data_IF_695752923488
#
_entry.id   IF_695752923488
#
_cell.length_a   1.000
_cell.length_b   1.000
_cell.length_c   1.000
_cell.angle_alpha   90.00
_cell.angle_beta   90.00
_cell.angle_gamma   90.00
#
_symmetry.space_group_name_H-M   'P 1'
#
loop_
_entity.id
_entity.type
_entity.pdbx_description
1 polymer ?
#
# COMPACT_ATOMS: atom_id res chain seq x y z
N UNK A 1 11.49 21.46 -14.67
CA UNK A 1 11.60 20.41 -14.97
C UNK A 1 10.22 19.69 -14.31
N UNK A 2 9.38 18.40 -14.72
CA UNK A 2 8.37 17.51 -14.17
C UNK A 2 8.40 17.72 -12.67
N UNK A 3 7.93 17.97 -11.64
CA UNK A 3 8.50 17.58 -10.42
C UNK A 3 7.72 15.91 -10.42
N UNK A 4 9.50 15.24 -10.10
CA UNK A 4 9.31 13.74 -10.07
C UNK A 4 8.57 13.02 -9.00
N UNK A 5 7.17 12.56 -9.19
CA UNK A 5 6.37 12.25 -7.74
C UNK A 5 7.49 11.18 -6.78
N UNK A 6 7.68 12.00 -5.62
CA UNK A 6 8.50 11.13 -4.62
C UNK A 6 7.73 10.34 -3.64
N UNK A 7 8.34 9.39 -2.86
CA UNK A 7 7.69 8.76 -1.79
C UNK A 7 6.54 8.59 -2.27
N UNK A 8 6.77 7.01 -3.60
CA UNK A 8 5.01 6.19 -3.86
C UNK A 8 5.40 4.96 -3.18
N UNK A 9 4.36 4.33 -2.97
CA UNK A 9 4.15 3.12 -2.62
C UNK A 9 3.47 2.46 -3.85
N UNK A 10 4.29 1.96 -4.63
CA UNK A 10 3.73 0.78 -5.59
C UNK A 10 2.42 0.15 -4.49
N UNK A 11 1.22 -0.32 -5.58
CA UNK A 11 0.36 -1.43 -4.70
C UNK A 11 -0.43 -1.85 -5.76
N UNK A 12 0.43 -3.19 -5.29
CA UNK A 12 0.28 -4.39 -6.63
C UNK A 12 -0.04 -5.46 -5.51
N UNK A 13 -1.31 -6.65 -6.18
CA UNK A 13 -1.22 -7.97 -6.35
C UNK A 13 -1.37 -8.29 -7.47
N UNK A 14 -1.22 -10.24 -7.51
CA UNK A 14 -0.99 -11.06 -8.14
C UNK A 14 -1.82 -12.14 -7.44
N UNK A 15 -2.81 -12.78 -8.78
CA UNK A 15 -3.08 -14.01 -8.19
C UNK A 15 -2.04 -15.25 -8.26
N UNK A 16 -2.48 -16.22 -6.97
CA UNK A 16 -1.14 -17.21 -7.22
C UNK A 16 -2.19 -18.57 -7.71
N UNK A 17 -1.48 -19.56 -8.72
CA UNK A 17 -1.80 -20.28 -9.59
C UNK A 17 -2.62 -21.42 -8.09
N UNK A 18 -3.37 -22.31 -8.63
CA UNK A 18 -3.74 -23.16 -7.56
C UNK A 18 -2.84 -23.82 -6.86
N UNK A 19 -2.94 -24.09 -5.69
CA UNK A 19 -1.53 -25.39 -4.87
C UNK A 19 -0.69 -24.70 -4.64
N UNK A 20 -0.03 -23.14 -5.09
CA UNK A 20 1.20 -22.46 -5.46
C UNK A 20 1.02 -21.84 -3.84
N UNK A 21 2.04 -21.83 -3.08
CA UNK A 21 2.90 -21.03 -1.65
C UNK A 21 3.70 -20.44 -1.82
N UNK A 22 3.80 -19.17 -2.40
CA UNK A 22 5.30 -18.02 -2.47
C UNK A 22 5.74 -17.90 -1.22
N UNK A 23 5.19 -18.34 0.01
CA UNK A 23 5.48 -18.18 1.24
C UNK A 23 6.41 -19.38 1.96
N UNK A 24 6.46 -20.17 1.46
CA UNK A 24 7.06 -21.78 1.84
C UNK A 24 8.31 -21.76 1.46
N UNK A 25 9.19 -20.81 2.40
CA UNK A 25 10.43 -20.86 1.36
C UNK A 25 11.06 -22.28 1.30
N UNK A 26 11.10 -23.06 2.03
CA UNK A 26 11.59 -24.32 1.74
C UNK A 26 11.60 -24.83 0.29
N UNK A 27 10.04 -24.33 -0.69
CA UNK A 27 9.72 -24.48 -1.75
C UNK A 27 10.64 -24.45 -2.88
N UNK A 28 9.79 -24.56 -4.06
CA UNK A 28 10.89 -23.90 -5.32
C UNK A 28 10.22 -22.26 -5.63
N UNK A 29 8.57 -22.00 -5.15
CA UNK A 29 8.06 -21.31 -5.63
C UNK A 29 8.24 -20.31 -4.58
N UNK A 30 8.47 -20.40 -3.53
CA UNK A 30 9.03 -19.44 -2.01
C UNK A 30 10.29 -19.18 -2.72
N UNK A 31 11.85 -20.19 -3.38
CA UNK A 31 12.62 -19.62 -3.45
C UNK A 31 12.77 -18.47 -4.67
N UNK A 32 11.87 -19.06 -5.68
CA UNK A 32 11.42 -17.64 -6.66
C UNK A 32 10.80 -16.62 -6.15
N UNK A 33 10.17 -16.49 -5.13
CA UNK A 33 9.71 -15.14 -5.02
C UNK A 33 10.62 -14.26 -4.43
N UNK A 34 11.48 -14.52 -3.16
CA UNK A 34 12.39 -14.41 -2.46
C UNK A 34 13.39 -13.68 -3.36
N UNK A 35 13.63 -14.40 -5.11
CA UNK A 35 14.86 -14.05 -5.63
C UNK A 35 14.23 -12.93 -6.24
N UNK A 36 12.73 -12.54 -6.46
CA UNK A 36 11.94 -11.78 -7.08
C UNK A 36 12.40 -10.49 -6.00
N UNK A 37 11.76 -10.23 -4.90
CA UNK A 37 11.92 -9.49 -3.64
C UNK A 37 13.45 -8.35 -3.64
N UNK A 38 14.04 -9.95 -3.62
CA UNK A 38 15.73 -9.71 -3.48
C UNK A 38 16.30 -8.42 -4.46
N UNK A 39 15.71 -8.92 -5.73
CA UNK A 39 16.48 -8.20 -7.20
C UNK A 39 15.65 -6.83 -7.45
N UNK A 40 14.30 -6.78 -7.00
CA UNK A 40 13.48 -5.79 -6.54
C UNK A 40 14.05 -4.85 -5.88
N UNK A 41 14.48 -4.87 -4.46
CA UNK A 41 15.37 -3.98 -3.81
C UNK A 41 16.99 -3.99 -4.16
N UNK A 42 17.21 -4.28 -5.03
CA UNK A 42 18.62 -3.66 -5.25
C UNK A 42 18.45 -2.41 -6.43
N UNK A 43 17.03 -2.33 -7.18
CA UNK A 43 16.60 -1.62 -8.08
C UNK A 43 17.38 0.32 -7.73
N UNK A 44 17.36 1.27 -8.17
CA UNK A 44 17.25 2.34 -7.92
C UNK A 44 15.78 2.42 -7.62
N UNK A 45 16.04 3.36 -6.05
CA UNK A 45 14.65 4.13 -5.57
C UNK A 45 14.51 3.52 -5.13
N UNK A 46 14.22 1.59 -5.30
CA UNK A 46 13.74 0.56 -4.04
C UNK A 46 13.94 0.88 -2.48
N UNK A 47 13.01 0.76 -1.73
CA UNK A 47 13.34 1.16 -0.36
C UNK A 47 12.86 0.36 0.21
N UNK A 48 12.06 -0.23 0.25
CA UNK A 48 11.28 -1.56 0.69
C UNK A 48 10.03 -1.89 0.19
N UNK A 49 10.02 -3.31 0.78
CA UNK A 49 8.97 -4.18 0.53
C UNK A 49 8.02 -4.59 1.23
N UNK A 50 6.76 -4.72 1.40
CA UNK A 50 5.41 -5.84 2.51
C UNK A 50 4.92 -6.32 1.92
N UNK A 51 5.02 -7.34 1.79
CA UNK A 51 4.54 -8.67 1.08
C UNK A 51 3.67 -9.61 2.20
N UNK A 52 2.80 -9.99 1.89
CA UNK A 52 1.68 -11.48 2.56
C UNK A 52 0.69 -11.74 1.55
N UNK A 53 -0.22 -12.51 1.81
CA UNK A 53 -1.37 -12.81 1.44
C UNK A 53 -2.62 -12.03 1.84
N UNK A 54 -3.78 -11.60 0.88
CA UNK A 54 -5.29 -11.10 1.68
C UNK A 54 -5.75 -12.75 2.87
N UNK A 55 -6.10 -11.94 3.53
CA UNK A 55 -6.68 -13.07 4.46
C UNK A 55 -7.99 -13.48 4.04
N UNK A 56 -9.03 -12.69 3.39
CA UNK A 56 -10.11 -13.78 2.83
C UNK A 56 -10.10 -13.85 1.51
N UNK A 57 -8.96 -13.76 0.70
CA UNK A 57 -8.58 -13.94 -0.26
C UNK A 57 -6.73 -14.91 -0.54
N UNK A 58 -6.53 -16.17 0.16
CA UNK A 58 -5.05 -16.46 0.22
C UNK A 58 -4.37 -16.37 -1.13
N UNK A 59 -5.28 -16.66 -2.11
CA UNK A 59 -4.76 -16.69 -3.75
C UNK A 59 -4.08 -15.40 -3.84
N UNK A 60 -4.80 -14.63 -3.32
CA UNK A 60 -4.20 -12.89 -3.98
C UNK A 60 -2.50 -12.57 -3.08
N UNK A 61 -1.65 -12.97 -3.75
CA UNK A 61 -0.23 -12.12 -3.33
C UNK A 61 -0.07 -10.60 -3.59
N UNK A 62 -0.06 -10.28 -2.03
CA UNK A 62 -0.12 -8.89 -2.21
C UNK A 62 1.46 -8.40 -2.14
N UNK A 63 1.93 -7.30 -2.74
CA UNK A 63 3.04 -6.50 -3.23
C UNK A 63 2.80 -5.09 -2.74
N UNK A 64 3.32 -4.22 -1.29
CA UNK A 64 3.20 -2.95 -1.43
C UNK A 64 4.91 -2.32 -1.13
N UNK A 65 5.43 -1.94 -2.45
CA UNK A 65 6.75 -1.70 -2.35
C UNK A 65 7.33 0.20 -2.47
N UNK A 66 8.09 0.45 -1.52
CA UNK A 66 8.17 1.91 -1.22
C UNK A 66 9.01 2.12 -2.58
N UNK A 67 9.05 3.63 -2.94
CA UNK A 67 10.18 3.80 -4.24
C UNK A 67 10.16 5.29 -3.56
N UNK A 68 11.47 5.43 -3.92
CA UNK A 68 11.72 7.37 -3.77
C UNK A 68 11.21 8.47 -4.82
N UNK A 69 11.43 7.59 -6.30
CA UNK A 69 10.04 8.24 -7.27
C UNK A 69 9.51 6.98 -7.67
N UNK A 70 7.96 7.59 -8.49
CA UNK A 70 7.51 7.07 -9.27
C UNK A 70 8.57 6.94 -10.49
N UNK A 71 9.07 7.52 -11.04
CA UNK A 71 9.71 6.82 -12.00
C UNK A 71 11.24 5.84 -12.13
N UNK A 72 11.83 5.90 -10.50
CA UNK A 72 12.54 4.85 -10.33
C UNK A 72 11.75 2.89 -10.44
N UNK A 73 10.63 3.07 -10.22
CA UNK A 73 9.58 2.15 -10.39
C UNK A 73 9.32 2.19 -12.38
N UNK A 74 8.96 3.19 -12.79
CA UNK A 74 8.49 3.13 -14.13
C UNK A 74 9.95 2.64 -15.16
N UNK A 75 11.40 3.14 -14.38
CA UNK A 75 12.25 2.20 -15.27
C UNK A 75 12.89 0.77 -14.69
N UNK A 76 12.27 0.37 -13.42
CA UNK A 76 12.44 -0.81 -13.56
C UNK A 76 12.28 -1.80 -14.15
N UNK A 77 11.26 -2.12 -15.19
CA UNK A 77 11.01 -2.50 -16.45
C UNK A 77 11.86 -2.56 -17.28
N UNK A 78 12.52 -1.48 -17.59
CA UNK A 78 13.59 -1.08 -18.65
C UNK A 78 15.37 -1.93 -18.43
N UNK A 79 15.32 -2.77 -17.03
CA UNK A 79 16.64 -3.11 -16.99
C UNK A 79 16.47 -4.36 -17.34
N UNK A 80 17.86 -5.02 -16.95
CA UNK A 80 17.93 -6.30 -18.18
C UNK A 80 17.50 -7.44 -16.58
N UNK A 81 17.51 -6.75 -15.47
CA UNK A 81 17.16 -7.71 -14.57
C UNK A 81 15.49 -8.33 -14.52
N UNK A 82 14.56 -7.31 -14.78
CA UNK A 82 13.44 -7.18 -14.74
C UNK A 82 12.47 -8.44 -15.37
N UNK A 83 13.13 -8.75 -17.05
CA UNK A 83 12.55 -9.61 -17.56
C UNK A 83 12.72 -11.22 -16.83
N UNK A 84 13.71 -11.61 -17.08
CA UNK A 84 13.58 -12.52 -16.22
C UNK A 84 13.32 -13.07 -14.87
N UNK A 85 13.10 -11.99 -13.86
CA UNK A 85 12.32 -12.38 -12.82
C UNK A 85 10.84 -12.73 -13.31
N UNK A 86 10.06 -11.85 -14.14
CA UNK A 86 8.84 -12.10 -14.56
C UNK A 86 8.67 -13.11 -14.87
N UNK A 87 9.66 -13.62 -16.14
CA UNK A 87 9.88 -15.14 -16.71
C UNK A 87 9.65 -15.85 -15.33
N UNK A 88 10.03 -16.07 -14.59
CA UNK A 88 11.03 -16.59 -13.47
C UNK A 88 8.95 -16.84 -12.43
N UNK A 89 8.44 -16.05 -12.55
CA UNK A 89 7.17 -16.17 -11.83
C UNK A 89 5.85 -16.76 -12.39
N UNK A 90 6.16 -16.60 -13.85
CA UNK A 90 5.01 -16.85 -14.76
C UNK A 90 4.34 -18.24 -14.14
N UNK A 91 4.91 -19.13 -13.92
CA UNK A 91 4.59 -20.69 -13.92
C UNK A 91 3.35 -20.35 -12.46
N UNK A 92 4.00 -19.74 -11.68
CA UNK A 92 3.38 -19.95 -9.93
C UNK A 92 2.12 -18.60 -9.97
N UNK A 93 1.95 -17.77 -10.87
CA UNK A 93 1.15 -16.91 -11.01
C UNK A 93 -0.01 -16.58 -12.06
N UNK A 94 -1.17 -16.31 -12.36
CA UNK A 94 -2.13 -15.68 -13.40
C UNK A 94 -1.61 -14.17 -13.30
N UNK A 95 -0.74 -13.94 -14.14
CA UNK A 95 -0.47 -12.53 -14.64
C UNK A 95 -1.76 -11.66 -15.57
N UNK A 96 -3.12 -12.67 -15.88
CA UNK A 96 -4.08 -11.95 -16.09
C UNK A 96 -4.92 -11.27 -14.93
N UNK A 97 -4.77 -11.93 -13.82
CA UNK A 97 -5.39 -11.10 -12.31
C UNK A 97 -4.48 -11.04 -11.40
N UNK A 98 -4.37 -9.60 -12.10
CA UNK A 98 -3.50 -8.49 -10.95
C UNK A 98 -3.79 -7.38 -11.49
N UNK A 99 -3.06 -6.20 -10.05
CA UNK A 99 -3.14 -5.15 -10.08
C UNK A 99 -1.74 -4.40 -9.91
N UNK A 100 -1.13 -3.41 -10.86
CA UNK A 100 -0.18 -3.01 -10.20
C UNK A 100 -0.57 -1.17 -10.68
N UNK A 101 -0.15 -0.40 -9.52
CA UNK A 101 -1.15 0.81 -9.15
C UNK A 101 0.10 2.11 -8.25
N UNK A 102 -0.42 3.04 -8.06
CA UNK A 102 0.65 3.85 -7.30
C UNK A 102 -0.10 4.05 -6.04
N UNK A 103 0.32 4.67 -4.89
CA UNK A 103 -0.51 5.71 -4.04
C UNK A 103 0.78 6.08 -3.18
N UNK A 104 0.35 7.74 -3.11
CA UNK A 104 1.01 8.42 -2.73
C UNK A 104 0.38 8.53 -0.97
N UNK A 105 1.22 8.36 0.22
CA UNK A 105 1.00 8.18 1.14
C UNK A 105 1.24 9.31 2.16
N UNK A 106 0.69 9.22 3.40
CA UNK A 106 0.73 10.02 4.46
C UNK A 106 0.10 9.48 6.20
N UNK A 107 1.06 8.78 6.51
CA UNK A 107 2.90 9.18 6.65
C UNK A 107 3.51 7.83 5.69
N UNK A 108 4.63 8.48 5.12
CA UNK A 108 5.27 7.68 4.73
C UNK A 108 6.60 7.50 5.28
N UNK A 109 7.18 6.35 5.19
CA UNK A 109 6.84 4.98 4.98
C UNK A 109 5.83 4.68 5.45
N UNK A 110 4.09 3.88 5.07
CA UNK A 110 3.59 2.99 5.86
C UNK A 110 4.18 2.07 6.84
N UNK A 111 5.41 2.10 7.31
CA UNK A 111 6.07 0.92 8.39
C UNK A 111 5.03 0.50 9.39
N UNK A 112 4.36 1.57 10.21
CA UNK A 112 3.44 1.73 11.51
C UNK A 112 2.63 0.67 11.47
N UNK A 113 2.34 0.70 10.04
CA UNK A 113 0.53 -0.12 9.94
C UNK A 113 0.93 -1.48 8.59
N UNK A 114 2.05 -1.25 8.08
CA UNK A 114 2.14 -2.60 6.85
C UNK A 114 3.78 -3.20 7.40
N UNK A 115 3.78 -3.35 8.83
CA UNK A 115 5.09 -4.01 9.08
C UNK A 115 4.71 -4.93 9.98
N UNK A 116 4.27 -6.66 9.95
CA UNK A 116 3.35 -7.23 10.77
C UNK A 116 3.89 -6.88 12.72
N UNK A 117 5.09 -6.87 12.54
CA UNK A 117 5.83 -6.88 14.33
C UNK A 117 5.34 -5.70 15.06
N UNK A 118 4.85 -4.40 14.03
CA UNK A 118 4.39 -3.18 14.59
C UNK A 118 2.50 -3.63 14.39
N UNK A 119 1.99 -3.91 13.38
CA UNK A 119 0.61 -3.79 13.11
C UNK A 119 0.44 -5.31 12.88
N UNK A 120 0.11 -6.57 13.46
CA UNK A 120 -0.15 -8.11 12.91
C UNK A 120 -0.73 -8.07 12.16
N UNK A 121 -2.27 -7.27 11.75
CA UNK A 121 -2.99 -7.26 10.50
C UNK A 121 -3.30 -5.96 10.22
N UNK A 122 -3.34 -5.64 9.22
CA UNK A 122 -3.45 -4.18 8.64
C UNK A 122 -4.66 -4.82 7.59
N UNK A 123 -5.95 -3.63 8.26
CA UNK A 123 -6.88 -3.46 7.26
C UNK A 123 -6.80 -2.52 5.62
N UNK A 124 -7.11 -2.83 4.57
CA UNK A 124 -6.82 -2.32 2.91
C UNK A 124 -8.19 -2.00 3.21
N UNK A 125 -8.22 -0.78 3.24
CA UNK A 125 -9.53 0.07 3.16
C UNK A 125 -9.44 0.95 1.70
N UNK A 126 -10.27 0.47 1.16
CA UNK A 126 -10.56 0.98 -0.62
C UNK A 126 -11.63 1.72 -1.19
N UNK A 127 -11.46 3.40 -1.14
CA UNK A 127 -12.54 4.06 -1.47
C UNK A 127 -12.16 4.73 -3.00
N UNK A 128 -13.10 3.35 -3.92
CA UNK A 128 -13.23 4.36 -5.60
C UNK A 128 -13.95 5.17 -5.86
N UNK A 129 -13.47 6.30 -6.83
CA UNK A 129 -14.44 7.59 -7.22
C UNK A 129 -14.50 7.52 -8.43
N UNK A 130 -15.12 8.52 -9.52
CA UNK A 130 -15.06 8.67 -11.15
C UNK A 130 -13.67 8.53 -11.44
N UNK A 131 -13.06 8.51 -12.35
CA UNK A 131 -11.58 8.49 -13.00
C UNK A 131 -11.31 10.61 -12.97
N UNK A 132 -12.45 10.97 -13.17
CA UNK A 132 -12.11 12.28 -12.59
C UNK A 132 -12.79 13.07 -11.85
N UNK A 133 -12.51 12.96 -10.52
CA UNK A 133 -13.01 13.52 -9.54
C UNK A 133 -11.90 14.39 -9.02
N UNK A 134 -12.57 15.47 -8.99
CA UNK A 134 -11.48 16.76 -9.28
C UNK A 134 -11.00 16.85 -7.85
N UNK A 135 -10.22 17.86 -7.44
CA UNK A 135 -8.81 17.57 -6.48
C UNK A 135 -10.06 18.42 -5.10
N UNK A 136 -10.45 19.31 -5.47
CA UNK A 136 -11.83 20.10 -4.25
C UNK A 136 -11.96 18.43 -3.55
N UNK A 137 -13.16 18.08 -4.82
CA UNK A 137 -13.47 16.36 -4.22
C UNK A 137 -13.09 15.67 -3.40
N UNK A 138 -11.56 15.07 -3.88
CA UNK A 138 -10.57 14.84 -3.15
C UNK A 138 -10.03 15.23 -1.78
N UNK A 139 -9.98 16.24 -2.04
CA UNK A 139 -9.75 17.65 -0.30
C UNK A 139 -10.85 17.14 0.51
N UNK A 140 -12.03 16.58 0.53
CA UNK A 140 -13.32 16.53 0.96
C UNK A 140 -13.25 15.08 1.74
N UNK A 141 -13.10 14.14 0.30
CA UNK A 141 -13.35 12.67 0.58
C UNK A 141 -12.01 12.39 1.67
N UNK A 142 -10.83 13.06 1.69
CA UNK A 142 -9.26 13.26 2.37
C UNK A 142 -10.18 13.31 4.10
N UNK A 143 -10.65 14.39 3.97
CA UNK A 143 -11.16 15.39 5.32
C UNK A 143 -11.80 14.24 6.00
N UNK A 144 -12.92 13.54 5.42
CA UNK A 144 -13.87 12.91 6.03
C UNK A 144 -13.34 11.52 6.75
N UNK A 145 -12.51 10.90 5.75
CA UNK A 145 -11.45 9.82 6.18
C UNK A 145 -10.77 10.60 7.39
N UNK A 146 -10.22 11.12 7.47
CA UNK A 146 -9.34 11.84 8.84
C UNK A 146 -10.04 12.14 9.98
N UNK A 147 -11.78 12.54 9.29
CA UNK A 147 -12.66 13.00 10.86
C UNK A 147 -13.20 11.79 11.50
N UNK A 148 -12.89 10.40 10.70
CA UNK A 148 -13.68 9.10 10.80
C UNK A 148 -12.43 8.44 11.99
N UNK A 149 -11.08 8.73 11.38
CA UNK A 149 -9.91 8.63 12.39
C UNK A 149 -9.51 9.02 14.05
N UNK A 150 -10.63 10.61 13.73
CA UNK A 150 -10.05 11.20 14.58
C UNK A 150 -11.15 11.09 15.78
N UNK A 151 -12.61 10.75 15.07
CA UNK A 151 -13.58 10.22 15.89
C UNK A 151 -13.20 8.88 16.44
N UNK A 152 -13.63 7.96 15.49
CA UNK A 152 -13.81 6.22 15.45
C UNK A 152 -12.16 6.20 15.81
N UNK A 153 -11.25 6.10 14.97
CA UNK A 153 -10.10 5.01 14.92
C UNK A 153 -9.48 5.26 16.55
N UNK A 154 -9.19 6.74 17.15
CA UNK A 154 -8.31 7.00 18.01
C UNK A 154 -9.48 6.68 19.65
N UNK A 155 -9.79 6.14 19.39
CA UNK A 155 -11.22 5.48 20.59
C UNK A 155 -10.55 4.13 20.95
N UNK A 156 -9.89 3.65 19.88
CA UNK A 156 -9.78 2.07 20.26
C UNK A 156 -8.45 2.13 20.68
N UNK A 157 -8.48 1.46 21.50
CA UNK A 157 -6.85 1.07 22.59
C UNK A 157 -6.06 0.13 21.49
N UNK A 158 -6.60 -0.53 20.67
CA UNK A 158 -6.23 -1.64 19.43
C UNK A 158 -5.77 -0.92 18.44
N UNK A 159 -5.77 0.11 17.85
CA UNK A 159 -5.69 1.20 17.28
C UNK A 159 -4.61 1.16 16.72
N UNK A 160 -3.76 0.88 15.59
CA UNK A 160 -2.09 0.62 15.61
C UNK A 160 -1.69 2.16 14.72
N UNK A 161 -2.39 2.84 14.40
CA UNK A 161 -1.98 3.63 12.93
C UNK A 161 -2.95 3.86 11.94
N UNK A 162 -2.83 4.67 11.10
CA UNK A 162 -3.42 4.83 9.85
C UNK A 162 -2.29 5.36 8.83
N UNK A 163 -2.14 5.26 7.49
CA UNK A 163 -1.28 5.80 6.13
C UNK A 163 -2.45 5.90 5.49
N UNK A 164 -2.60 6.57 4.77
CA UNK A 164 -3.74 7.05 3.68
C UNK A 164 -2.78 7.66 2.85
N UNK A 165 -3.79 7.70 1.17
CA UNK A 165 -3.40 8.91 0.00
C UNK A 165 -4.00 8.28 -1.30
N UNK A 166 -3.95 8.89 -1.86
CA UNK A 166 -4.42 9.37 -3.31
C UNK A 166 -3.75 8.12 -4.08
N UNK A 167 -4.57 7.55 -5.47
CA UNK A 167 -3.85 6.57 -6.31
C UNK A 167 -3.37 7.97 -7.40
N UNK A 168 -2.24 7.22 -7.74
CA UNK A 168 -1.58 8.55 -8.66
C UNK A 168 -2.36 8.51 -10.44
N UNK A 169 -2.47 6.84 -10.25
CA UNK A 169 -3.46 6.75 -11.90
C UNK A 169 -4.85 7.02 -11.30
N UNK A 170 -5.67 7.02 -12.20
CA UNK A 170 -7.51 7.65 -12.20
C UNK A 170 -8.13 6.40 -12.88
N UNK A 171 -7.52 5.14 -13.14
CA UNK A 171 -8.10 4.41 -14.07
C UNK A 171 -7.45 2.53 -13.37
N UNK A 172 -7.84 2.79 -12.01
CA UNK A 172 -7.77 1.56 -10.67
C UNK A 172 -8.63 0.98 -10.64
N UNK A 173 -8.63 -0.12 -11.31
CA UNK A 173 -9.76 -1.43 -11.21
C UNK A 173 -10.89 -1.54 -10.05
N UNK A 174 -11.83 -1.35 -10.29
CA UNK A 174 -12.78 -1.65 -8.92
C UNK A 174 -12.75 -2.96 -8.09
N UNK A 175 -12.26 -3.07 -7.62
CA UNK A 175 -12.31 -4.40 -6.70
C UNK A 175 -13.91 -4.79 -6.69
N UNK A 176 -14.23 -5.95 -6.98
CA UNK A 176 -15.25 -6.85 -7.23
C UNK A 176 -15.98 -5.93 -8.62
N UNK A 177 -15.71 -5.36 -9.31
CA UNK A 177 -16.35 -5.19 -10.50
C UNK A 177 -15.08 -4.50 -11.34
N UNK A 178 -13.88 -4.97 -11.98
CA UNK A 178 -12.52 -5.18 -12.55
C UNK A 178 -13.34 -4.71 -13.83
N UNK A 179 -14.54 -4.35 -14.39
CA UNK A 179 -14.72 -3.96 -15.86
C UNK A 179 -14.71 -2.33 -15.54
N UNK A 180 -15.18 -1.95 -14.99
CA UNK A 180 -15.25 -0.35 -14.40
C UNK A 180 -13.50 -0.09 -13.55
N UNK A 181 -13.02 1.00 -13.40
CA UNK A 181 -12.31 1.69 -12.86
C UNK A 181 -12.38 3.33 -12.66
N UNK A 182 -11.09 4.13 -11.59
CA UNK A 182 -11.51 4.98 -11.51
C UNK A 182 -10.39 5.49 -10.45
N UNK A 183 -10.55 6.74 -9.70
CA UNK A 183 -9.41 7.14 -8.82
C UNK A 183 -9.49 6.08 -7.35
N UNK A 184 -8.73 6.04 -6.31
CA UNK A 184 -8.31 5.68 -5.56
C UNK A 184 -8.12 6.36 -4.71
N UNK A 185 -9.11 6.58 -3.26
CA UNK A 185 -8.05 6.71 -2.08
C UNK A 185 -8.19 5.35 -1.08
N UNK A 186 -6.61 4.81 -1.20
CA UNK A 186 -6.61 3.65 0.04
C UNK A 186 -6.11 4.46 1.40
N UNK A 187 -6.43 3.58 2.34
CA UNK A 187 -5.72 3.70 3.69
C UNK A 187 -5.35 2.25 4.50
N UNK A 188 -4.17 2.44 4.69
CA UNK A 188 -3.99 1.56 5.54
C UNK A 188 -4.14 1.27 7.33
N UNK A 189 -4.69 0.33 8.06
CA UNK A 189 -5.04 0.78 8.85
C UNK A 189 -4.87 -0.25 10.12
N UNK A 190 -3.99 -0.44 10.76
CA UNK A 190 -3.25 -1.15 11.86
C UNK A 190 -3.64 -1.64 13.13
N UNK A 191 -3.82 -2.73 12.90
CA UNK A 191 -4.35 -3.68 14.01
C UNK A 191 -3.74 -4.80 14.78
N UNK A 192 -3.99 -5.49 16.08
CA UNK A 192 -3.37 -6.34 16.31
C UNK A 192 -3.46 -7.55 16.22
N UNK A 193 -5.43 -7.86 15.50
CA UNK A 193 -5.70 -8.98 15.22
C UNK A 193 -6.88 -8.98 14.27
N UNK A 194 -7.67 -9.28 13.56
CA UNK A 194 -8.80 -9.44 12.89
C UNK A 194 -9.69 -9.28 14.14
N UNK A 195 -10.11 -9.73 14.98
CA UNK A 195 -11.10 -9.83 15.84
C UNK A 195 -11.01 -8.69 17.05
N UNK A 196 -9.42 -8.21 17.07
CA UNK A 196 -9.28 -6.87 17.28
C UNK A 196 -10.70 -5.59 16.67
N UNK A 197 -10.16 -5.70 15.24
CA UNK A 197 -10.74 -4.78 14.42
C UNK A 197 -12.34 -5.49 14.36
N UNK A 198 -12.92 -6.61 14.41
CA UNK A 198 -14.29 -6.86 14.21
C UNK A 198 -14.76 -6.39 15.66
N UNK A 199 -14.53 -6.22 16.87
CA UNK A 199 -14.84 -5.32 18.10
C UNK A 199 -14.94 -3.89 18.28
N UNK A 200 -13.93 -3.33 17.26
CA UNK A 200 -14.05 -2.11 17.03
C UNK A 200 -14.95 -1.70 16.07
N UNK A 201 -15.31 -2.29 15.07
CA UNK A 201 -16.64 -2.57 13.85
C UNK A 201 -17.68 -2.17 15.50
N UNK A 202 -18.06 -2.79 16.56
CA UNK A 202 -19.05 -2.99 17.31
C UNK A 202 -19.35 -2.01 18.42
N UNK A 203 -18.59 -1.02 18.10
CA UNK A 203 -18.58 0.41 18.90
C UNK A 203 -19.60 1.35 18.49
N UNK A 204 -19.88 1.77 19.65
CA UNK A 204 -20.67 3.40 19.00
C UNK A 204 -20.22 4.24 18.33
N UNK A 205 -18.83 4.34 18.52
CA UNK A 205 -17.54 5.43 18.06
C UNK A 205 -17.70 5.21 16.72
N UNK A 206 -17.80 3.72 16.35
CA UNK A 206 -17.48 3.08 14.81
C UNK A 206 -18.58 3.29 14.28
N UNK A 207 -19.88 3.04 15.09
CA UNK A 207 -21.34 2.71 13.82
C UNK A 207 -21.73 4.48 13.97
N UNK A 208 -21.60 5.26 15.10
CA UNK A 208 -21.88 6.72 14.62
C UNK A 208 -21.13 7.42 13.76
N UNK A 209 -20.03 7.58 13.22
CA UNK A 209 -18.84 7.99 12.75
C UNK A 209 -18.82 7.25 11.06
N UNK A 210 -19.51 6.01 10.74
CA UNK A 210 -18.70 5.02 9.85
C UNK A 210 -19.36 5.59 8.08
N UNK A 211 -20.87 6.44 9.03
CA UNK A 211 -21.16 7.12 7.31
C UNK A 211 -20.40 8.41 6.83
N UNK A 212 -19.08 8.74 7.60
CA UNK A 212 -18.48 10.17 7.11
C UNK A 212 -17.48 8.77 6.41
N UNK A 213 -16.98 7.89 5.94
CA UNK A 213 -16.40 7.38 4.78
C UNK A 213 -17.69 6.37 3.60
N UNK A 214 -18.87 6.28 4.71
CA UNK A 214 -20.00 5.61 3.50
C UNK A 214 -20.63 6.45 2.87
N UNK A 215 -20.50 7.76 2.79
CA UNK A 215 -21.10 8.98 2.60
C UNK A 215 -20.60 9.78 1.94
N UNK A 216 -19.71 9.44 1.76
CA UNK A 216 -18.27 10.47 0.67
C UNK A 216 -19.41 10.85 -0.67
N UNK A 217 -19.17 12.29 -0.99
CA UNK A 217 -20.27 12.47 -2.18
C UNK A 217 -18.68 11.70 -3.08
N UNK A 218 -19.65 11.47 -4.22
CA UNK A 218 -18.90 10.69 -5.56
C UNK A 218 -18.82 9.53 -5.16
N UNK A 219 -18.65 8.55 -4.12
CA UNK A 219 -18.25 7.51 -3.63
C UNK A 219 -18.93 6.45 -4.64
N UNK A 220 -18.15 5.44 -5.53
CA UNK A 220 -18.45 4.58 -6.63
C UNK A 220 -19.16 2.93 -5.72
N UNK A 221 -17.71 3.01 -4.97
CA UNK A 221 -17.55 2.05 -3.88
C UNK A 221 -16.61 1.84 -2.82
N UNK A 222 -17.20 1.66 -1.70
CA UNK A 222 -16.49 1.06 -0.66
C UNK A 222 -15.43 -0.39 -0.28
N UNK A 223 -14.53 -0.84 -0.23
CA UNK A 223 -14.10 -1.94 -0.12
C UNK A 223 -13.20 -2.15 1.07
N UNK A 224 -12.84 -3.28 1.65
CA UNK A 224 -11.92 -3.84 2.70
C UNK A 224 -11.94 -5.06 2.71
N UNK A 225 -10.11 -5.21 3.22
CA UNK A 225 -9.82 -6.51 3.10
C UNK A 225 -8.41 -6.40 4.05
N UNK A 226 -8.40 -7.51 4.74
CA UNK A 226 -6.91 -7.63 5.41
C UNK A 226 -5.44 -8.14 4.99
N UNK A 227 -4.42 -8.19 5.19
CA UNK A 227 -3.47 -8.52 4.81
C UNK A 227 -2.76 -8.57 6.21
N UNK A 228 -1.64 -9.86 6.34
CA UNK A 228 -0.54 -9.54 7.31
C UNK A 228 1.00 -9.65 6.33
N UNK A 229 1.73 -8.46 6.26
CA UNK A 229 2.91 -8.44 5.68
C UNK A 229 4.07 -8.83 6.44
N UNK A 230 4.79 -9.64 5.77
CA UNK A 230 6.37 -9.62 6.47
C UNK A 230 7.12 -8.15 5.59
N UNK A 231 8.00 -7.37 6.13
CA UNK A 231 8.99 -6.58 5.50
C UNK A 231 10.25 -6.48 4.95
N UNK A 232 10.66 -6.50 3.95
CA UNK A 232 12.10 -6.71 3.80
C UNK A 232 12.69 -5.42 3.25
N UNK A 233 13.67 -4.57 3.28
CA UNK A 233 14.35 -3.13 3.35
C UNK A 233 15.54 -3.47 1.98
N UNK A 234 15.75 -2.56 1.51
CA UNK A 234 16.83 -2.36 0.29
C UNK A 234 17.94 -1.90 1.52
N UNK A 235 18.97 -2.40 0.79
CA UNK A 235 20.60 -2.01 1.62
C UNK A 235 20.73 -0.41 1.44
N UNK A 236 21.08 0.19 2.64
CA UNK A 236 21.44 1.36 2.81
C UNK A 236 20.45 2.43 2.47
N UNK A 237 19.19 1.66 3.21
CA UNK A 237 18.04 3.22 3.24
C UNK A 237 17.79 3.82 4.57
N UNK A 238 18.37 3.29 5.55
CA UNK A 238 18.58 3.85 6.53
C UNK A 238 19.93 5.11 6.65
N UNK A 239 20.90 4.70 5.76
CA UNK A 239 22.03 5.61 5.58
C UNK A 239 21.59 6.88 4.65
N UNK A 240 21.15 6.33 3.71
CA UNK A 240 19.90 7.59 2.88
C UNK A 240 19.47 8.47 3.42
N UNK A 241 18.33 8.16 4.40
CA UNK A 241 17.30 9.01 5.20
C UNK A 241 18.38 9.67 6.51
N UNK A 242 19.24 9.27 7.07
CA UNK A 242 19.99 10.01 8.09
C UNK A 242 20.89 11.25 7.29
N UNK A 243 20.98 10.90 5.92
CA UNK A 243 21.74 11.74 5.06
C UNK A 243 20.96 13.32 4.91
N UNK A 244 19.50 12.94 4.66
CA UNK A 244 18.67 13.66 4.17
C UNK A 244 18.36 15.10 5.56
N UNK A 245 17.83 14.18 6.20
CA UNK A 245 17.74 14.85 7.77
C UNK A 245 18.81 15.76 7.88
N UNK A 246 20.08 15.60 7.93
CA UNK A 246 21.29 16.48 7.75
C UNK A 246 21.22 17.72 6.83
N UNK A 247 21.21 17.53 5.70
CA UNK A 247 21.05 18.43 4.68
C UNK A 247 20.04 19.21 5.34
N UNK A 248 18.71 18.75 5.35
CA UNK A 248 17.35 19.89 5.89
C UNK A 248 17.74 20.86 7.19
N UNK A 249 18.78 20.49 7.91
CA UNK A 249 19.07 21.44 9.32
C UNK A 249 20.05 22.20 8.72
N UNK A 250 21.16 22.48 7.97
CA UNK A 250 21.51 22.98 7.69
C UNK A 250 21.59 24.13 6.41
N UNK A 251 20.15 24.29 6.20
CA UNK A 251 19.51 25.00 5.45
C UNK A 251 19.05 26.07 6.28
N UNK A 252 18.83 26.32 7.48
CA UNK A 252 18.33 27.21 8.36
C UNK A 252 19.32 28.32 9.26
N UNK A 253 20.45 27.81 8.92
CA UNK A 253 21.51 29.30 9.46
C UNK A 253 22.28 30.23 8.36
N UNK A 254 21.49 31.06 8.09
CA UNK A 254 22.26 31.64 6.10
C UNK A 254 20.92 33.16 6.79
N UNK A 255 20.74 34.11 7.71
CA UNK A 255 19.84 35.29 7.39
C UNK A 255 20.40 35.79 9.02
N UNK A 256 21.58 36.32 9.27
CA UNK A 256 21.40 37.57 9.99
C UNK A 256 22.43 38.77 9.10
#
# INVERSE_FOLDING_TARGET
MASKLKNVTEFSYVVANEGVNVFDESSAAGKTYQNVINTVLRQPGARRVYTGVEIEDPSKVWLFLDWESLEDHENYPKTSEHGPIIESLKPLVDFTKHTNKHVTLTPFPPEDVLNKDRSPVTEVLLAFFPADYDVASRATATRRLEEFAGRALKTSRDWRGISYGWSVENDVPIRGDEANSGAMLAAFIGWPSIEAHQKFRETDDFKDNIGLLREIPGLVKLSAFHVSCVSKEAKGVAERDAHRDHDHEHGHDGCC
#
